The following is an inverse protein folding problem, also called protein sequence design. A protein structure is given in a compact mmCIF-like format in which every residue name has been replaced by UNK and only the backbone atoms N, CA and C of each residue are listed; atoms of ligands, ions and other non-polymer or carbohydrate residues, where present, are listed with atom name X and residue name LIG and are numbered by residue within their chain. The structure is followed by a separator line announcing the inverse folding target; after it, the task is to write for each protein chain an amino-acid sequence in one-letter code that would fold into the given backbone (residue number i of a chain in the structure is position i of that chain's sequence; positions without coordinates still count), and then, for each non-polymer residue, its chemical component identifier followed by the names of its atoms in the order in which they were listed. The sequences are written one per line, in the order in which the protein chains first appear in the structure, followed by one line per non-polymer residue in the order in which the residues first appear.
data_IF_880273459366
#
_entry.id   IF_880273459366
#
_cell.length_a   1.000
_cell.length_b   1.000
_cell.length_c   1.000
_cell.angle_alpha   90.00
_cell.angle_beta   90.00
_cell.angle_gamma   90.00
#
_symmetry.space_group_name_H-M   'P 1'
#
loop_
_entity.id
_entity.type
_entity.pdbx_description
1 polymer ?
#
# COMPACT_ATOMS: atom_id res chain seq x y z
N UNK A 1 68.58 -21.84 -30.59
CA UNK A 1 68.99 -22.46 -32.18
C UNK A 1 68.03 -23.48 -32.75
N UNK A 2 67.01 -22.76 -33.61
CA UNK A 2 66.82 -23.65 -34.61
C UNK A 2 65.50 -24.49 -34.32
N UNK A 3 64.22 -24.01 -34.89
CA UNK A 3 63.02 -24.99 -35.09
C UNK A 3 63.63 -25.71 -36.71
N UNK A 4 63.17 -27.18 -36.50
CA UNK A 4 62.28 -27.30 -37.95
C UNK A 4 61.58 -28.76 -37.41
N UNK A 5 60.38 -28.39 -37.96
CA UNK A 5 59.20 -29.32 -38.64
C UNK A 5 59.20 -30.81 -39.06
N UNK A 6 58.20 -31.59 -38.60
CA UNK A 6 57.37 -32.13 -39.53
C UNK A 6 55.60 -32.02 -39.34
N UNK A 7 55.26 -31.69 -40.34
CA UNK A 7 53.94 -31.49 -40.90
C UNK A 7 53.50 -32.79 -41.06
N UNK A 8 52.37 -33.42 -40.52
CA UNK A 8 51.25 -34.04 -41.53
C UNK A 8 49.65 -33.92 -40.97
N UNK A 9 49.05 -32.66 -41.66
CA UNK A 9 48.17 -32.88 -41.38
C UNK A 9 47.46 -33.89 -42.07
N UNK A 10 45.93 -34.59 -41.19
CA UNK A 10 44.46 -34.89 -42.55
C UNK A 10 43.59 -34.71 -41.06
N UNK A 11 42.70 -33.48 -41.95
CA UNK A 11 40.77 -33.20 -41.92
C UNK A 11 40.22 -34.04 -41.01
N UNK A 12 39.75 -33.13 -39.91
CA UNK A 12 38.04 -32.32 -39.80
C UNK A 12 37.19 -33.90 -39.88
N UNK A 13 36.53 -33.42 -38.86
CA UNK A 13 34.65 -33.68 -38.88
C UNK A 13 34.52 -33.22 -37.65
N UNK A 14 33.39 -31.80 -38.34
CA UNK A 14 33.12 -31.18 -37.34
C UNK A 14 32.34 -31.51 -35.93
N UNK A 15 32.21 -31.44 -34.89
CA UNK A 15 31.14 -31.76 -33.45
C UNK A 15 31.03 -30.01 -33.54
N UNK A 16 29.29 -29.84 -33.48
CA UNK A 16 29.40 -28.27 -32.92
C UNK A 16 29.10 -28.10 -31.46
N UNK A 17 29.77 -27.56 -30.98
CA UNK A 17 30.04 -26.97 -29.55
C UNK A 17 28.63 -26.90 -29.31
N UNK A 18 28.10 -27.57 -28.47
CA UNK A 18 27.01 -27.49 -27.75
C UNK A 18 27.44 -26.45 -26.51
N UNK A 19 27.22 -25.56 -26.90
CA UNK A 19 27.22 -24.12 -26.07
C UNK A 19 26.33 -24.31 -25.19
N UNK A 20 25.82 -24.82 -24.43
CA UNK A 20 24.42 -24.50 -23.68
C UNK A 20 25.03 -23.71 -22.68
N UNK A 21 24.10 -22.31 -22.97
CA UNK A 21 24.19 -21.18 -22.54
C UNK A 21 22.80 -21.85 -20.92
N UNK A 22 23.29 -22.23 -20.30
CA UNK A 22 22.57 -22.38 -18.79
C UNK A 22 22.38 -20.90 -18.66
N UNK A 23 21.24 -20.57 -19.21
CA UNK A 23 20.94 -19.40 -18.38
C UNK A 23 20.44 -19.47 -16.98
N UNK A 24 21.67 -19.33 -16.10
CA UNK A 24 21.69 -19.49 -14.48
C UNK A 24 20.85 -17.68 -14.94
N UNK A 25 19.44 -17.91 -13.97
CA UNK A 25 19.23 -16.98 -13.65
C UNK A 25 20.34 -16.99 -12.51
N UNK A 26 20.65 -15.80 -11.81
CA UNK A 26 21.16 -15.42 -10.80
C UNK A 26 20.52 -15.68 -9.73
N UNK A 27 20.74 -17.27 -9.12
CA UNK A 27 19.69 -17.34 -7.86
C UNK A 27 20.29 -16.43 -6.67
N UNK A 28 19.28 -15.52 -6.57
CA UNK A 28 19.70 -14.58 -5.03
C UNK A 28 19.58 -15.54 -4.13
N UNK A 29 20.43 -15.29 -3.17
CA UNK A 29 20.54 -16.07 -2.00
C UNK A 29 20.31 -15.48 -0.81
N UNK A 30 19.85 -15.60 0.44
CA UNK A 30 19.95 -14.88 1.91
C UNK A 30 21.00 -14.08 2.07
N UNK A 31 22.16 -14.65 1.45
CA UNK A 31 23.80 -14.62 1.84
C UNK A 31 24.31 -13.13 1.59
N UNK A 32 23.32 -12.61 0.52
CA UNK A 32 23.69 -11.38 -0.46
C UNK A 32 23.05 -10.86 0.33
N UNK A 33 21.94 -10.65 1.43
CA UNK A 33 21.64 -8.98 1.94
C UNK A 33 22.62 -9.23 3.58
N UNK A 34 22.12 -8.10 4.14
CA UNK A 34 23.17 -8.05 5.33
C UNK A 34 22.66 -8.48 6.43
N UNK A 35 23.27 -9.28 7.30
CA UNK A 35 22.99 -9.95 8.98
C UNK A 35 21.64 -8.58 9.66
N UNK A 36 21.08 -9.39 9.90
CA UNK A 36 19.51 -8.92 10.57
C UNK A 36 18.52 -8.23 9.20
N UNK A 37 18.60 -8.34 8.22
CA UNK A 37 17.56 -8.19 7.26
C UNK A 37 16.32 -9.58 6.99
N UNK A 38 14.96 -8.26 7.31
CA UNK A 38 13.68 -8.95 7.16
C UNK A 38 13.66 -9.19 6.06
N UNK A 39 12.89 -10.86 6.22
CA UNK A 39 12.33 -11.40 4.57
C UNK A 39 10.93 -11.65 5.59
N UNK A 40 9.78 -11.77 5.34
CA UNK A 40 8.59 -11.18 5.67
C UNK A 40 7.51 -12.03 4.54
N UNK A 41 6.07 -12.00 4.96
CA UNK A 41 5.35 -11.99 4.25
C UNK A 41 4.26 -11.26 4.59
N UNK A 42 2.73 -10.54 3.96
CA UNK A 42 2.22 -9.76 4.05
C UNK A 42 0.78 -9.99 3.80
N UNK A 43 -0.34 -10.22 4.61
CA UNK A 43 -1.59 -9.80 5.10
C UNK A 43 -2.02 -8.22 4.91
N UNK A 44 -3.83 -8.43 5.07
CA UNK A 44 -4.66 -7.50 5.78
C UNK A 44 -6.48 -7.99 5.97
N UNK A 45 -6.20 -7.54 7.08
CA UNK A 45 -7.61 -7.79 7.74
C UNK A 45 -8.75 -8.24 7.30
N UNK A 46 -9.30 -7.25 6.49
CA UNK A 46 -9.96 -7.84 5.55
C UNK A 46 -10.36 -8.50 4.46
N UNK A 47 -9.06 -9.03 4.27
CA UNK A 47 -8.33 -9.99 3.31
C UNK A 47 -8.31 -11.43 3.72
N UNK A 48 -8.23 -11.54 4.99
CA UNK A 48 -7.49 -12.71 5.20
C UNK A 48 -8.90 -13.13 6.74
N UNK A 49 -9.25 -12.30 7.69
CA UNK A 49 -9.78 -12.65 9.12
C UNK A 49 -10.74 -13.42 9.08
N UNK A 50 -12.02 -13.01 8.56
CA UNK A 50 -13.53 -13.34 8.32
C UNK A 50 -14.08 -13.20 9.76
N UNK A 51 -14.74 -13.73 10.27
CA UNK A 51 -15.31 -13.83 11.39
C UNK A 51 -16.16 -12.19 11.48
N UNK A 52 -16.66 -11.82 10.24
CA UNK A 52 -16.91 -10.18 10.02
C UNK A 52 -18.04 -9.95 10.81
N UNK A 53 -19.02 -10.54 11.81
CA UNK A 53 -19.37 -10.20 12.82
C UNK A 53 -19.54 -11.12 14.16
N UNK A 54 -18.24 -11.63 15.07
CA UNK A 54 -17.86 -12.41 15.67
C UNK A 54 -17.50 -11.55 16.74
N UNK A 55 -17.32 -12.28 18.42
CA UNK A 55 -17.07 -11.19 19.39
C UNK A 55 -16.92 -9.63 19.54
N UNK A 56 -18.31 -9.18 18.85
CA UNK A 56 -18.48 -7.56 19.22
C UNK A 56 -17.90 -7.05 18.49
N UNK A 57 -17.32 -7.26 16.92
CA UNK A 57 -16.70 -6.40 15.54
C UNK A 57 -18.07 -5.99 14.97
N UNK A 58 -17.98 -5.08 14.35
CA UNK A 58 -19.04 -4.43 13.59
C UNK A 58 -18.96 -4.23 12.71
N UNK A 59 -19.94 -3.89 11.71
CA UNK A 59 -19.84 -3.75 9.57
C UNK A 59 -18.42 -2.77 10.23
N UNK A 60 -17.69 -2.89 9.04
CA UNK A 60 -16.58 -2.02 8.02
C UNK A 60 -17.04 -1.72 6.90
N UNK A 61 -16.72 -0.80 6.37
CA UNK A 61 -16.92 -0.16 5.30
C UNK A 61 -16.96 -1.42 4.08
N UNK A 62 -16.00 -1.79 4.35
CA UNK A 62 -15.73 -3.21 2.88
C UNK A 62 -17.02 -4.60 3.23
N UNK A 63 -17.15 -4.74 4.39
CA UNK A 63 -18.23 -5.27 4.96
C UNK A 63 -19.76 -4.62 4.51
N UNK A 64 -19.79 -3.87 4.26
CA UNK A 64 -21.35 -3.35 3.50
C UNK A 64 -21.14 -3.65 2.28
N UNK A 65 -19.88 -2.39 1.69
CA UNK A 65 -19.41 -2.73 0.28
C UNK A 65 -19.90 -3.96 -0.43
N UNK A 66 -19.09 -5.07 -0.22
CA UNK A 66 -18.94 -6.09 -0.82
C UNK A 66 -20.28 -7.15 -0.77
N UNK A 67 -21.61 -6.69 0.01
CA UNK A 67 -22.55 -7.16 0.03
C UNK A 67 -23.58 -6.14 -0.89
N UNK A 68 -23.47 -5.12 -1.76
CA UNK A 68 -23.96 -4.72 -2.58
C UNK A 68 -23.53 -5.35 -4.26
N UNK A 69 -24.62 -5.46 -4.93
CA UNK A 69 -24.95 -6.38 -5.60
C UNK A 69 -24.06 -5.95 -7.16
N UNK A 70 -23.48 -6.20 -7.72
CA UNK A 70 -22.79 -5.93 -8.75
C UNK A 70 -21.10 -5.25 -8.53
N UNK A 71 -20.73 -5.03 -6.72
CA UNK A 71 -20.01 -4.25 -6.91
C UNK A 71 -18.38 -4.96 -6.50
N UNK A 72 -18.47 -6.50 -6.76
CA UNK A 72 -17.47 -7.52 -6.70
C UNK A 72 -17.90 -8.32 -8.10
N UNK A 73 -16.80 -8.67 -8.41
CA UNK A 73 -16.87 -9.25 -9.71
C UNK A 73 -17.68 -10.68 -9.98
N UNK A 74 -17.25 -11.25 -8.54
CA UNK A 74 -17.58 -12.72 -8.65
C UNK A 74 -18.82 -12.48 -7.60
N UNK A 75 -19.21 -11.26 -7.11
CA UNK A 75 -20.15 -11.43 -6.04
C UNK A 75 -19.53 -11.78 -4.46
N UNK A 76 -18.31 -12.69 -4.22
CA UNK A 76 -17.29 -12.74 -3.11
C UNK A 76 -17.50 -11.64 -1.97
N UNK A 77 -17.50 -11.98 -1.06
CA UNK A 77 -17.26 -11.23 0.29
C UNK A 77 -16.09 -11.55 1.34
N UNK A 78 -16.01 -11.13 2.42
CA UNK A 78 -14.81 -11.23 3.32
C UNK A 78 -15.39 -11.94 4.95
N UNK A 79 -16.66 -12.53 4.46
CA UNK A 79 -17.15 -12.94 5.89
C UNK A 79 -16.84 -13.84 6.41
N UNK A 80 -15.70 -15.03 5.43
CA UNK A 80 -14.94 -15.88 6.17
C UNK A 80 -13.61 -15.55 5.84
N UNK A 81 -13.41 -14.80 4.35
CA UNK A 81 -12.15 -14.92 3.97
C UNK A 81 -11.17 -16.67 3.98
N UNK A 82 -10.07 -16.36 4.66
CA UNK A 82 -9.46 -17.73 4.81
C UNK A 82 -9.42 -18.17 6.01
N UNK A 83 -10.36 -17.69 6.98
CA UNK A 83 -10.73 -17.85 8.39
C UNK A 83 -9.23 -17.58 9.37
N UNK A 84 -8.68 -16.98 9.00
CA UNK A 84 -7.35 -16.39 9.95
C UNK A 84 -8.01 -15.86 11.44
N UNK A 85 -9.01 -15.44 11.69
CA UNK A 85 -9.71 -15.53 12.43
C UNK A 85 -9.41 -16.59 13.99
N UNK A 86 -9.82 -17.65 13.22
CA UNK A 86 -9.92 -19.35 14.29
C UNK A 86 -8.56 -20.07 14.31
N UNK A 87 -8.05 -19.41 12.69
CA UNK A 87 -6.64 -20.44 12.05
C UNK A 87 -5.57 -19.96 12.25
N UNK A 88 -5.20 -18.82 12.55
CA UNK A 88 -4.20 -17.94 12.52
C UNK A 88 -3.01 -18.62 13.07
N UNK A 89 -2.65 -19.53 14.10
CA UNK A 89 -2.55 -20.66 14.39
C UNK A 89 -1.49 -21.52 13.65
N UNK A 90 -2.27 -21.56 12.62
CA UNK A 90 -1.71 -22.68 11.32
C UNK A 90 -0.93 -21.78 10.46
N UNK A 91 -1.68 -20.82 10.38
CA UNK A 91 -0.49 -19.85 9.59
C UNK A 91 0.72 -19.18 9.81
N UNK A 92 0.83 -18.83 10.91
CA UNK A 92 1.71 -18.51 12.07
C UNK A 92 2.54 -19.75 11.70
N UNK A 93 2.61 -21.41 11.87
CA UNK A 93 3.42 -22.70 11.58
C UNK A 93 3.65 -22.38 10.35
N UNK A 94 2.84 -21.86 9.44
CA UNK A 94 3.38 -21.79 7.91
C UNK A 94 4.40 -20.99 7.51
N UNK A 95 4.47 -19.70 8.24
CA UNK A 95 5.36 -18.69 8.17
C UNK A 95 6.69 -18.98 9.08
N UNK A 96 6.41 -19.71 9.56
CA UNK A 96 7.82 -20.73 10.37
C UNK A 96 8.41 -21.57 9.54
N UNK A 97 7.39 -21.90 8.82
CA UNK A 97 8.17 -23.26 7.93
C UNK A 97 9.26 -22.43 6.98
N UNK A 98 8.39 -21.80 6.13
CA UNK A 98 9.22 -20.79 5.56
C UNK A 98 10.46 -20.46 6.16
N UNK A 99 10.63 -20.33 6.85
CA UNK A 99 11.92 -19.28 7.32
C UNK A 99 11.65 -17.86 7.70
N UNK A 100 10.89 -16.86 7.54
CA UNK A 100 10.56 -15.91 7.65
C UNK A 100 10.97 -15.20 8.90
N UNK A 101 11.71 -14.21 8.48
CA UNK A 101 11.56 -13.45 10.36
C UNK A 101 10.98 -12.56 10.27
N UNK A 102 9.89 -11.71 9.37
CA UNK A 102 8.53 -10.97 9.71
C UNK A 102 7.71 -11.28 9.16
N UNK A 103 6.52 -11.15 10.44
CA UNK A 103 5.36 -10.91 9.53
C UNK A 103 4.74 -9.91 9.55
N UNK A 104 4.14 -8.67 8.27
CA UNK A 104 3.41 -7.99 8.20
C UNK A 104 2.01 -8.30 8.02
N UNK A 105 0.74 -7.54 8.87
CA UNK A 105 -0.19 -7.60 9.38
C UNK A 105 -0.85 -6.66 9.52
N UNK A 106 -2.79 -5.92 9.10
CA UNK A 106 -3.11 -5.51 9.87
C UNK A 106 -4.30 -5.51 10.84
N UNK A 107 -4.18 -4.37 11.85
CA UNK A 107 -5.49 -4.69 12.55
C UNK A 107 -6.92 -3.96 12.02
N UNK A 108 -8.07 -5.00 12.23
CA UNK A 108 -9.42 -4.47 11.78
C UNK A 108 -9.62 -3.45 13.04
N UNK A 109 -10.16 -1.60 12.56
CA UNK A 109 -10.51 -0.81 12.95
C UNK A 109 -11.76 -1.41 13.61
N UNK A 110 -12.56 -2.08 12.83
CA UNK A 110 -14.09 -2.10 13.09
C UNK A 110 -14.19 -3.53 14.67
N UNK A 111 -12.90 -4.17 14.75
CA UNK A 111 -12.69 -5.32 15.26
C UNK A 111 -11.86 -4.63 16.87
N UNK A 112 -11.42 -3.87 16.63
CA UNK A 112 -10.74 -3.19 17.85
C UNK A 112 -11.72 -1.72 18.25
N UNK A 113 -12.14 -1.20 17.52
CA UNK A 113 -12.85 0.31 18.17
C UNK A 113 -14.44 0.51 17.42
N UNK A 114 -14.87 -0.31 17.78
CA UNK A 114 -16.23 -0.98 17.01
C UNK A 114 -17.07 0.03 16.35
N UNK A 115 -17.09 1.39 16.93
CA UNK A 115 -18.03 2.57 17.25
C UNK A 115 -16.69 3.51 16.54
N UNK A 116 -15.99 3.56 16.82
CA UNK A 116 -14.68 4.62 16.68
C UNK A 116 -15.00 4.65 17.96
N UNK A 117 -14.77 6.37 17.80
CA UNK A 117 -14.66 7.03 19.18
C UNK A 117 -16.16 7.32 20.17
N UNK A 118 -17.28 6.69 19.45
CA UNK A 118 -18.79 6.43 19.99
C UNK A 118 -18.77 5.59 20.59
N UNK A 119 -18.02 4.61 20.84
CA UNK A 119 -17.86 3.12 22.12
C UNK A 119 -16.99 2.68 22.52
N UNK A 120 -17.17 1.89 23.08
CA UNK A 120 -15.78 0.99 23.86
C UNK A 120 -14.82 0.55 23.00
N UNK A 121 -13.55 0.60 23.44
CA UNK A 121 -12.85 -0.60 23.11
C UNK A 121 -13.21 -2.21 23.06
N UNK A 122 -13.30 -3.06 21.87
CA UNK A 122 -13.76 -4.64 22.23
C UNK A 122 -12.68 -5.31 22.92
N UNK A 123 -12.61 -5.20 23.67
CA UNK A 123 -11.33 -6.63 24.11
C UNK A 123 -11.52 -7.58 23.54
N UNK A 124 -12.43 -8.39 23.11
CA UNK A 124 -11.95 -9.41 22.54
C UNK A 124 -11.28 -8.93 21.06
N UNK A 125 -11.50 -8.18 20.31
CA UNK A 125 -10.76 -7.73 19.28
C UNK A 125 -9.40 -7.46 19.88
N UNK A 126 -8.95 -7.11 20.58
CA UNK A 126 -7.89 -6.46 21.20
C UNK A 126 -7.02 -8.09 22.18
N UNK A 127 -7.46 -9.00 22.20
CA UNK A 127 -7.17 -10.55 23.14
C UNK A 127 -6.64 -10.82 21.49
N UNK A 128 -7.57 -10.98 20.58
CA UNK A 128 -7.16 -12.04 19.06
C UNK A 128 -6.01 -11.20 18.52
N UNK A 129 -5.26 -10.01 18.65
CA UNK A 129 -3.99 -9.69 18.23
C UNK A 129 -3.15 -9.38 19.26
N UNK A 130 -3.31 -9.27 20.70
CA UNK A 130 -2.01 -10.01 21.65
C UNK A 130 -2.09 -11.57 21.06
N UNK A 131 -2.49 -12.60 20.96
CA UNK A 131 -2.28 -13.90 20.86
C UNK A 131 -2.05 -14.23 19.31
N UNK A 132 -2.12 -13.15 18.62
CA UNK A 132 -1.40 -13.33 17.32
C UNK A 132 0.05 -12.84 17.39
N UNK A 133 0.19 -11.66 17.88
CA UNK A 133 1.53 -10.77 18.55
C UNK A 133 2.37 -12.22 19.38
N UNK A 134 2.34 -13.05 20.66
CA UNK A 134 2.61 -13.62 21.06
C UNK A 134 3.17 -14.81 20.41
N UNK A 135 2.04 -15.18 19.55
CA UNK A 135 2.44 -16.45 18.76
C UNK A 135 4.19 -16.49 17.70
N UNK A 136 4.25 -14.88 17.19
CA UNK A 136 4.69 -14.23 16.39
C UNK A 136 6.30 -14.33 17.04
N UNK A 137 6.46 -14.07 18.18
CA UNK A 137 7.24 -14.03 18.68
C UNK A 137 7.97 -15.07 19.51
N UNK A 138 7.47 -15.88 19.86
CA UNK A 138 7.82 -17.12 20.41
C UNK A 138 8.14 -17.64 18.95
N UNK A 139 7.51 -17.46 17.61
CA UNK A 139 8.91 -18.18 16.63
C UNK A 139 9.66 -17.45 16.03
N UNK A 140 9.91 -15.99 16.56
CA UNK A 140 11.17 -15.46 16.31
C UNK A 140 10.81 -14.76 15.31
N UNK A 141 9.62 -14.27 14.50
CA UNK A 141 9.27 -13.67 13.62
C UNK A 141 8.65 -12.19 14.26
N UNK A 142 9.31 -11.26 13.95
CA UNK A 142 9.21 -10.09 14.21
C UNK A 142 7.70 -9.31 13.44
N UNK A 143 6.96 -8.73 14.17
CA UNK A 143 5.62 -8.35 14.39
C UNK A 143 5.55 -6.75 13.57
N UNK A 144 4.96 -6.59 11.86
CA UNK A 144 5.08 -5.48 11.37
C UNK A 144 3.49 -5.14 11.40
N UNK A 145 3.06 -3.99 12.02
CA UNK A 145 1.50 -3.71 12.29
C UNK A 145 1.11 -2.73 11.44
N UNK A 146 -0.11 -3.07 10.79
CA UNK A 146 -0.56 -1.78 9.60
C UNK A 146 -1.49 -1.63 10.49
N UNK A 147 -1.38 0.20 11.08
CA UNK A 147 -2.85 0.15 12.20
C UNK A 147 -4.40 0.68 10.83
N UNK A 148 -4.25 0.72 9.46
CA UNK A 148 -5.17 0.68 8.77
C UNK A 148 -5.00 0.63 7.71
N UNK A 149 -5.41 -1.00 7.06
CA UNK A 149 -5.20 -1.10 5.58
C UNK A 149 -6.86 -0.97 5.31
N UNK A 150 -7.18 0.59 4.95
CA UNK A 150 -8.76 0.51 4.36
C UNK A 150 -9.95 -0.20 4.61
N UNK A 151 -9.70 -0.87 5.67
CA UNK A 151 -11.12 -0.89 6.65
C UNK A 151 -11.33 0.02 7.87
N UNK A 152 -12.41 0.56 8.02
CA UNK A 152 -12.81 1.26 8.79
C UNK A 152 -14.57 0.82 9.14
N UNK A 153 -14.94 1.22 10.95
CA UNK A 153 -16.33 0.89 10.97
C UNK A 153 -17.32 1.76 10.17
N UNK A 154 -18.05 1.05 9.35
CA UNK A 154 -19.51 1.86 8.08
C UNK A 154 -19.87 2.92 9.63
N UNK A 155 -19.90 2.73 10.82
CA UNK A 155 -20.47 3.79 11.46
C UNK A 155 -19.69 5.29 11.15
N UNK A 156 -18.52 5.34 10.68
CA UNK A 156 -17.80 6.67 10.86
C UNK A 156 -18.38 7.17 9.36
N UNK A 157 -18.08 6.21 8.40
CA UNK A 157 -18.59 6.28 6.94
C UNK A 157 -19.90 7.26 7.30
N UNK A 158 -20.98 6.33 8.15
CA UNK A 158 -22.44 7.03 8.30
C UNK A 158 -22.41 8.15 8.86
N UNK A 159 -21.76 8.78 9.97
CA UNK A 159 -21.74 9.58 10.98
C UNK A 159 -21.53 10.89 10.09
N UNK A 160 -20.39 10.86 9.40
CA UNK A 160 -19.52 11.96 8.32
C UNK A 160 -18.56 11.66 7.19
N UNK A 161 -18.78 10.73 6.57
CA UNK A 161 -18.52 10.17 5.33
C UNK A 161 -17.39 9.73 5.72
N UNK A 162 -16.65 9.16 6.84
CA UNK A 162 -15.20 8.73 6.74
C UNK A 162 -14.17 9.75 6.35
N UNK A 163 -13.35 9.59 5.97
CA UNK A 163 -11.78 9.84 5.41
C UNK A 163 -12.09 11.02 4.45
N UNK A 164 -13.31 11.56 4.28
CA UNK A 164 -14.22 12.73 3.75
C UNK A 164 -13.75 14.14 4.24
N UNK A 165 -13.59 13.54 5.96
CA UNK A 165 -14.27 14.41 6.81
C UNK A 165 -12.93 14.66 7.89
N UNK A 166 -12.74 15.91 8.30
CA UNK A 166 -11.29 15.95 9.69
C UNK A 166 -11.63 15.41 10.46
N UNK A 167 -13.02 15.29 10.84
CA UNK A 167 -13.22 14.30 12.21
C UNK A 167 -12.58 12.95 12.21
N UNK A 168 -12.13 12.39 11.16
CA UNK A 168 -11.75 10.90 10.99
C UNK A 168 -10.64 11.39 11.76
N UNK A 169 -9.80 12.01 11.85
CA UNK A 169 -8.22 12.59 12.49
C UNK A 169 -8.55 11.88 14.05
N UNK A 170 -9.38 12.28 14.42
CA UNK A 170 -9.42 11.90 15.97
C UNK A 170 -9.76 10.77 16.32
N UNK A 171 -10.41 10.32 15.65
CA UNK A 171 -11.00 8.71 15.64
C UNK A 171 -9.94 7.88 15.37
N UNK A 172 -9.01 8.10 14.12
CA UNK A 172 -7.57 7.60 13.79
C UNK A 172 -7.02 7.39 14.73
N UNK A 173 -6.90 8.84 15.35
CA UNK A 173 -5.53 9.23 16.94
C UNK A 173 -6.20 7.83 17.81
N UNK A 174 -7.55 7.71 18.39
CA UNK A 174 -7.65 7.28 19.13
C UNK A 174 -7.49 5.53 18.60
N UNK A 175 -7.82 5.03 17.53
CA UNK A 175 -7.07 3.92 17.05
C UNK A 175 -5.75 3.67 17.51
N UNK A 176 -4.91 4.49 16.63
CA UNK A 176 -3.42 4.13 16.72
C UNK A 176 -3.18 4.23 18.29
N UNK A 177 -3.64 5.00 19.38
CA UNK A 177 -2.79 5.04 20.86
C UNK A 177 -3.72 3.58 21.65
N UNK A 178 -5.19 3.20 21.07
CA UNK A 178 -5.57 2.16 21.87
C UNK A 178 -4.00 0.60 21.12
N UNK A 179 -4.19 0.90 19.73
CA UNK A 179 -2.56 -0.53 19.54
C UNK A 179 -1.57 -0.07 20.03
N UNK A 180 -0.89 1.26 20.26
CA UNK A 180 0.03 1.35 20.90
C UNK A 180 -0.07 1.50 22.24
N UNK A 181 -0.87 1.63 23.11
CA UNK A 181 -1.06 1.28 24.41
C UNK A 181 -1.06 -0.42 24.91
N UNK A 182 -1.97 -1.04 23.95
CA UNK A 182 -1.99 -2.61 24.12
C UNK A 182 -1.05 -3.72 23.47
N UNK A 183 -0.05 -2.88 22.41
CA UNK A 183 0.75 -4.21 21.29
C UNK A 183 2.21 -3.52 21.45
N UNK A 184 2.45 -1.75 21.93
CA UNK A 184 3.47 -1.60 21.49
C UNK A 184 5.28 -1.97 22.64
N UNK A 185 4.02 -2.71 23.45
CA UNK A 185 5.39 -3.53 24.46
C UNK A 185 6.33 -4.48 23.51
N UNK A 186 5.55 -4.58 22.82
CA UNK A 186 5.87 -6.09 21.79
C UNK A 186 6.26 -5.49 20.32
N UNK A 187 5.52 -4.97 19.69
CA UNK A 187 5.35 -4.30 18.38
C UNK A 187 6.69 -3.23 18.42
N UNK A 188 7.67 -3.64 17.17
CA UNK A 188 8.49 -2.34 17.23
C UNK A 188 8.31 -1.83 15.68
N UNK A 189 7.38 -1.96 14.91
CA UNK A 189 7.65 -1.37 13.74
C UNK A 189 5.49 -1.43 12.96
N UNK A 190 5.26 0.00 13.15
CA UNK A 190 4.23 0.46 12.76
C UNK A 190 4.13 1.80 11.47
N UNK A 191 3.18 0.87 10.88
CA UNK A 191 2.46 1.25 9.64
C UNK A 191 1.49 2.07 9.77
N UNK A 192 1.05 3.36 9.84
CA UNK A 192 -0.28 4.17 10.18
C UNK A 192 -1.36 3.58 8.72
N UNK A 193 -0.84 3.54 7.61
CA UNK A 193 -1.57 3.43 6.53
C UNK A 193 -0.90 3.29 5.30
N UNK A 194 -2.08 1.96 4.99
CA UNK A 194 -1.70 0.86 3.34
C UNK A 194 -2.26 1.75 2.25
N UNK A 195 -1.24 2.43 1.43
CA UNK A 195 -1.51 3.15 0.27
C UNK A 195 -2.61 3.72 0.22
N UNK A 196 -2.64 5.04 0.43
CA UNK A 196 -3.51 6.25 0.46
C UNK A 196 -4.05 6.39 -0.46
N UNK A 197 -2.69 6.73 -1.57
CA UNK A 197 -2.58 6.90 -2.88
C UNK A 197 -3.64 6.08 -3.78
N UNK A 198 -3.73 4.67 -3.26
CA UNK A 198 -4.72 3.64 -4.08
C UNK A 198 -6.03 3.48 -3.20
N UNK A 199 -6.09 3.81 -1.69
CA UNK A 199 -7.27 3.89 -1.70
C UNK A 199 -8.47 5.71 -2.22
N UNK A 200 -7.42 6.50 -2.35
CA UNK A 200 -8.36 7.60 -3.14
C UNK A 200 -8.21 7.14 -4.75
N UNK A 201 -7.49 6.35 -5.37
CA UNK A 201 -8.06 6.29 -6.65
C UNK A 201 -8.76 5.28 -7.57
N UNK A 202 -8.82 4.27 -5.91
CA UNK A 202 -9.91 3.04 -6.18
C UNK A 202 -11.56 3.67 -5.34
N UNK A 203 -11.25 4.29 -4.41
CA UNK A 203 -12.61 4.43 -3.73
C UNK A 203 -13.34 5.57 -4.27
N UNK A 204 -12.82 6.54 -4.75
CA UNK A 204 -12.42 8.23 -5.29
C UNK A 204 -12.58 8.83 -6.09
N UNK A 205 -11.81 7.99 -7.42
CA UNK A 205 -11.62 8.02 -8.52
C UNK A 205 -12.32 7.25 -9.53
N UNK A 206 -12.13 5.75 -9.03
CA UNK A 206 -12.49 4.89 -10.35
C UNK A 206 -13.58 4.26 -9.21
N UNK A 207 -14.17 4.49 -8.17
CA UNK A 207 -14.96 4.01 -7.76
C UNK A 207 -15.27 2.83 -7.41
N UNK A 208 -14.44 1.64 -7.51
CA UNK A 208 -14.40 0.10 -7.41
C UNK A 208 -14.32 -0.34 -5.95
N UNK A 209 -13.32 0.77 -4.94
CA UNK A 209 -13.18 0.24 -3.75
C UNK A 209 -14.69 1.30 -3.00
N UNK A 210 -14.95 0.88 -1.48
CA UNK A 210 -15.58 1.60 -0.85
C UNK A 210 -15.53 3.26 -0.73
N UNK A 211 -16.06 4.21 -0.46
CA UNK A 211 -17.81 4.02 -0.66
C UNK A 211 -17.84 3.79 -2.38
N UNK A 212 -17.15 3.84 -2.98
CA UNK A 212 -17.77 3.79 -4.90
C UNK A 212 -17.90 4.78 -5.29
N UNK A 213 -17.63 5.74 -5.07
CA UNK A 213 -17.39 7.13 -5.66
C UNK A 213 -16.47 7.04 -6.86
N UNK A 214 -17.06 7.66 -8.01
CA UNK A 214 -16.53 7.74 -8.82
C UNK A 214 -16.28 9.24 -9.98
N UNK A 215 -15.02 9.07 -10.82
CA UNK A 215 -15.06 10.35 -11.96
C UNK A 215 -16.03 9.78 -13.15
N UNK A 216 -16.68 10.81 -13.96
CA UNK A 216 -16.91 10.59 -15.39
C UNK A 216 -15.53 10.49 -16.29
N UNK A 217 -15.68 9.54 -17.08
CA UNK A 217 -16.50 8.31 -17.58
C UNK A 217 -16.29 6.94 -17.21
N UNK A 218 -15.51 6.85 -15.94
CA UNK A 218 -15.09 5.23 -14.99
C UNK A 218 -16.63 4.07 -15.01
N UNK A 219 -17.53 5.11 -14.29
CA UNK A 219 -19.03 4.43 -14.06
C UNK A 219 -19.78 5.52 -14.64
N UNK A 220 -21.19 4.77 -14.47
CA UNK A 220 -22.40 5.98 -14.16
C UNK A 220 -21.98 6.91 -12.72
N UNK A 221 -21.42 8.16 -12.60
CA UNK A 221 -21.09 8.54 -11.37
C UNK A 221 -22.06 9.14 -10.65
N UNK A 222 -22.63 8.77 -9.48
CA UNK A 222 -23.36 10.02 -8.88
C UNK A 222 -22.82 10.78 -8.20
N UNK A 223 -21.67 10.81 -7.93
CA UNK A 223 -20.79 11.51 -7.26
C UNK A 223 -20.27 13.01 -8.33
N UNK A 224 -20.57 14.38 -7.59
CA UNK A 224 -20.77 15.67 -8.33
C UNK A 224 -19.24 15.54 -8.31
N UNK A 225 -18.43 15.23 -7.19
CA UNK A 225 -17.00 16.23 -7.11
C UNK A 225 -15.89 15.20 -6.36
N UNK A 226 -15.64 14.03 -7.06
CA UNK A 226 -15.07 12.93 -6.88
C UNK A 226 -13.30 13.53 -6.86
N UNK A 227 -12.90 14.17 -7.63
CA UNK A 227 -11.16 14.59 -7.83
C UNK A 227 -11.19 15.67 -6.18
N UNK A 228 -12.46 16.22 -6.00
CA UNK A 228 -11.68 17.29 -4.46
C UNK A 228 -11.77 15.85 -3.55
N UNK A 229 -12.78 14.78 -3.35
CA UNK A 229 -12.74 13.98 -2.52
C UNK A 229 -11.80 13.45 -2.17
N UNK A 230 -11.11 12.71 -3.66
CA UNK A 230 -9.58 12.28 -3.42
C UNK A 230 -8.54 13.07 -2.54
N UNK A 231 -8.70 14.25 -3.33
CA UNK A 231 -7.78 15.12 -2.42
C UNK A 231 -7.67 15.46 -0.63
N UNK A 232 -9.26 15.75 -0.81
CA UNK A 232 -9.31 15.58 0.96
C UNK A 232 -9.34 14.34 1.73
N UNK A 233 -9.42 13.27 0.92
CA UNK A 233 -9.25 11.94 1.39
C UNK A 233 -7.62 11.77 2.21
N UNK A 234 -6.59 11.58 1.25
CA UNK A 234 -5.14 11.88 1.37
C UNK A 234 -5.18 12.42 2.45
N UNK A 235 -5.46 14.13 2.06
CA UNK A 235 -5.24 15.05 2.96
C UNK A 235 -5.37 14.75 4.48
N UNK A 236 -6.42 14.05 4.60
CA UNK A 236 -6.75 13.89 6.35
C UNK A 236 -6.23 11.95 6.56
N UNK A 237 -5.81 11.92 5.72
CA UNK A 237 -4.89 10.67 5.88
C UNK A 237 -3.41 10.82 6.24
N UNK A 238 -3.19 12.01 5.64
CA UNK A 238 -1.87 12.65 5.97
C UNK A 238 -1.75 13.27 7.85
N UNK A 239 -2.58 14.17 7.41
CA UNK A 239 -3.07 14.48 9.11
C UNK A 239 -2.90 13.29 10.45
N UNK A 240 -3.88 12.39 10.11
CA UNK A 240 -4.55 11.58 10.55
C UNK A 240 -2.78 10.66 11.20
N UNK A 241 -1.98 10.52 10.48
CA UNK A 241 -0.73 9.89 10.17
C UNK A 241 0.51 10.93 11.25
N UNK A 242 0.41 12.57 10.50
CA UNK A 242 0.98 13.10 11.68
C UNK A 242 0.59 13.28 13.19
N UNK A 243 -0.08 13.69 13.07
CA UNK A 243 -0.59 13.33 14.60
C UNK A 243 -0.79 12.01 15.43
N UNK A 244 -1.21 10.93 14.75
CA UNK A 244 -0.31 9.17 15.39
C UNK A 244 0.75 9.54 15.56
N UNK A 245 1.57 9.88 14.49
CA UNK A 245 3.10 9.74 14.55
C UNK A 245 3.74 10.75 15.91
N UNK A 246 3.28 11.80 16.10
CA UNK A 246 3.41 12.86 17.25
C UNK A 246 3.42 12.49 18.35
N UNK A 247 2.10 11.63 18.40
CA UNK A 247 1.57 11.29 20.04
C UNK A 247 2.70 9.62 20.19
N UNK A 248 3.08 9.38 19.19
CA UNK A 248 3.54 7.73 19.35
C UNK A 248 5.19 8.34 19.80
N UNK A 249 5.77 9.66 19.42
CA UNK A 249 7.16 10.18 19.82
C UNK A 249 7.15 10.70 20.75
N UNK A 250 6.11 11.06 21.50
CA UNK A 250 5.70 12.20 22.46
C UNK A 250 5.59 10.78 23.41
N UNK A 251 4.97 9.93 23.51
CA UNK A 251 4.54 9.33 25.10
C UNK A 251 4.89 7.81 25.02
N UNK A 252 5.05 7.05 23.73
CA UNK A 252 5.32 5.68 23.77
C UNK A 252 6.67 5.61 23.32
N UNK A 253 7.51 6.37 22.02
CA UNK A 253 8.62 5.68 21.56
C UNK A 253 9.39 5.40 22.34
N UNK A 254 10.40 6.51 23.22
CA UNK A 254 11.01 6.55 24.39
C UNK A 254 11.26 4.99 25.52
N UNK A 255 9.75 4.45 25.34
CA UNK A 255 9.54 3.11 26.41
C UNK A 255 9.75 2.11 25.42
N UNK A 256 8.89 2.20 24.80
CA UNK A 256 8.39 1.19 23.12
C UNK A 256 9.69 0.79 22.06
N UNK A 257 10.44 1.96 22.03
CA UNK A 257 11.49 1.67 21.38
C UNK A 257 11.64 1.41 19.63
N UNK A 258 9.93 1.52 19.29
CA UNK A 258 9.37 1.14 17.86
C UNK A 258 9.63 2.31 16.75
N UNK A 259 9.76 2.22 15.67
CA UNK A 259 9.43 3.20 14.54
C UNK A 259 8.18 3.32 13.77
N UNK A 260 7.61 4.42 13.84
CA UNK A 260 7.03 4.27 12.75
C UNK A 260 6.39 5.37 11.60
N UNK A 261 5.52 4.33 10.10
CA UNK A 261 6.02 4.87 8.93
C UNK A 261 4.53 5.03 8.31
N UNK A 262 4.83 5.00 6.80
CA UNK A 262 3.68 4.89 6.15
C UNK A 262 3.79 3.69 4.63
N UNK A 263 3.03 2.70 4.20
CA UNK A 263 3.59 2.25 3.17
C UNK A 263 2.29 2.86 2.03
N UNK A 264 3.02 2.85 0.97
CA UNK A 264 2.75 3.10 -0.18
C UNK A 264 2.97 2.42 -1.62
N UNK A 265 1.71 2.57 -2.05
CA UNK A 265 1.81 1.71 -3.69
C UNK A 265 2.95 2.51 -4.46
N UNK A 266 3.73 2.10 -5.28
CA UNK A 266 4.72 2.46 -6.23
C UNK A 266 5.02 2.01 -7.51
N UNK A 267 4.09 2.43 -8.07
CA UNK A 267 4.55 2.03 -9.92
C UNK A 267 5.87 2.81 -10.22
N UNK A 268 6.64 1.99 -10.14
CA UNK A 268 7.85 2.70 -11.59
C UNK A 268 6.84 3.30 -13.09
N UNK A 269 7.48 4.42 -13.64
CA UNK A 269 7.61 4.64 -14.70
C UNK A 269 8.15 5.48 -15.70
N UNK A 270 8.15 4.52 -16.79
CA UNK A 270 9.09 5.03 -18.19
C UNK A 270 8.06 5.58 -19.03
N UNK A 271 8.73 6.23 -19.49
CA UNK A 271 8.19 7.39 -20.58
C UNK A 271 8.14 6.29 -21.49
N UNK A 272 6.74 6.40 -22.66
CA UNK A 272 6.53 5.73 -23.53
C UNK A 272 7.32 6.06 -24.71
N UNK A 273 7.57 6.89 -25.05
CA UNK A 273 8.73 7.62 -26.07
C UNK A 273 9.93 8.72 -25.61
N UNK A 274 10.57 8.82 -26.51
CA UNK A 274 11.78 9.01 -26.23
C UNK A 274 11.29 11.04 -26.30
N UNK A 275 10.09 11.55 -26.61
CA UNK A 275 9.89 12.81 -26.48
C UNK A 275 9.75 13.46 -25.17
N UNK A 276 10.05 14.73 -25.11
CA UNK A 276 10.20 15.40 -23.91
C UNK A 276 8.80 15.42 -23.10
N UNK A 277 7.64 14.98 -23.66
CA UNK A 277 6.44 15.15 -22.97
C UNK A 277 6.37 14.22 -22.25
N UNK A 278 6.66 13.30 -22.58
CA UNK A 278 6.45 11.75 -22.76
C UNK A 278 7.20 11.38 -21.13
N UNK A 279 8.72 11.92 -21.30
CA UNK A 279 9.56 12.41 -20.28
C UNK A 279 9.45 13.15 -18.93
N UNK A 280 8.41 14.32 -18.76
CA UNK A 280 7.92 14.88 -18.48
C UNK A 280 6.34 14.04 -17.45
N UNK A 281 5.98 13.50 -18.64
CA UNK A 281 4.64 12.81 -18.61
C UNK A 281 4.97 11.59 -17.10
N UNK A 282 5.95 10.48 -17.14
CA UNK A 282 6.61 10.14 -15.94
C UNK A 282 7.01 10.90 -15.12
N UNK A 283 7.48 11.74 -14.99
CA UNK A 283 7.96 12.76 -13.79
C UNK A 283 6.47 12.97 -12.89
N UNK A 284 5.71 13.36 -14.07
CA UNK A 284 4.26 13.82 -13.08
C UNK A 284 3.29 12.44 -12.64
N UNK A 285 3.89 11.10 -13.40
CA UNK A 285 3.11 9.97 -12.73
C UNK A 285 3.55 9.59 -11.11
N UNK A 286 5.22 9.67 -11.63
CA UNK A 286 5.36 9.81 -10.08
C UNK A 286 4.73 10.77 -9.09
N UNK A 287 4.88 12.19 -9.41
CA UNK A 287 4.47 12.99 -8.68
C UNK A 287 2.58 12.81 -7.86
N UNK A 288 2.14 12.46 -8.82
CA UNK A 288 0.58 11.85 -8.55
C UNK A 288 0.07 11.13 -8.12
N UNK A 289 1.61 10.19 -7.76
CA UNK A 289 1.31 8.59 -7.46
C UNK A 289 2.13 8.57 -5.95
N UNK A 290 3.59 8.41 -5.81
CA UNK A 290 4.45 8.02 -4.78
C UNK A 290 4.52 9.42 -4.15
N UNK A 291 4.83 10.33 -4.70
CA UNK A 291 5.10 11.81 -3.82
C UNK A 291 3.95 12.50 -3.20
N UNK A 292 2.73 12.43 -4.30
CA UNK A 292 1.49 13.19 -2.84
C UNK A 292 1.30 12.68 -1.96
N UNK A 293 2.05 10.99 -1.50
CA UNK A 293 2.28 10.96 -0.34
C UNK A 293 3.07 10.91 0.27
N UNK A 294 4.42 10.81 -0.01
CA UNK A 294 5.68 11.27 0.35
C UNK A 294 6.05 12.48 0.63
N UNK A 295 5.79 13.53 -0.40
CA UNK A 295 6.33 14.83 -0.12
C UNK A 295 6.36 15.70 1.21
N UNK A 296 4.97 15.72 1.34
CA UNK A 296 4.09 16.34 2.64
C UNK A 296 4.88 15.42 3.90
N UNK A 297 4.80 14.24 3.80
CA UNK A 297 5.75 14.00 5.01
C UNK A 297 7.22 14.09 4.71
N UNK A 298 7.96 14.53 3.91
CA UNK A 298 9.56 14.78 3.96
C UNK A 298 9.84 16.41 3.94
N UNK A 299 8.62 16.49 3.09
CA UNK A 299 9.52 18.22 2.73
C UNK A 299 8.25 19.22 3.57
N UNK A 300 7.17 18.72 3.83
CA UNK A 300 6.38 19.33 4.10
C UNK A 300 5.02 19.78 3.44
N UNK A 301 5.15 19.89 2.39
CA UNK A 301 4.22 20.33 1.53
C UNK A 301 3.88 19.16 0.15
N UNK A 302 2.57 19.51 -0.39
CA UNK A 302 2.59 18.46 -1.84
C UNK A 302 3.42 18.88 -3.13
N UNK A 303 3.77 17.65 -4.18
CA UNK A 303 4.37 17.90 -5.02
C UNK A 303 4.19 19.47 -5.99
N UNK A 304 4.74 20.34 -6.36
CA UNK A 304 4.43 21.73 -6.83
C UNK A 304 3.98 21.00 -8.20
N UNK A 305 4.04 19.94 -9.29
CA UNK A 305 3.73 19.65 -10.05
C UNK A 305 1.52 19.06 -10.00
N UNK A 306 1.38 18.86 -8.33
CA UNK A 306 0.50 18.69 -8.55
C UNK A 306 -0.66 20.51 -8.24
N UNK A 307 0.21 21.03 -7.57
CA UNK A 307 -0.13 22.85 -7.57
C UNK A 307 -0.22 23.25 -8.92
N UNK A 308 0.61 23.21 -9.38
CA UNK A 308 0.70 23.72 -11.41
C UNK A 308 -0.90 23.19 -11.57
N UNK A 309 -1.50 22.01 -11.54
CA UNK A 309 -2.19 21.42 -12.40
C UNK A 309 -3.69 21.95 -11.91
N UNK A 310 -3.47 20.97 -10.22
CA UNK A 310 -5.17 21.66 -9.55
C UNK A 310 -5.17 22.60 -8.87
N UNK A 311 -4.42 23.40 -8.79
CA UNK A 311 -4.16 24.98 -8.42
C UNK A 311 -5.15 25.35 -6.91
N UNK A 312 -6.08 25.86 -7.00
CA UNK A 312 -7.15 26.28 -5.68
C UNK A 312 -7.80 24.95 -4.69
N UNK A 313 -8.17 23.90 -6.17
CA UNK A 313 -8.65 22.69 -5.75
C UNK A 313 -7.34 22.14 -4.51
N UNK A 314 -6.09 22.00 -4.36
CA UNK A 314 -5.35 21.51 -3.15
C UNK A 314 -5.49 21.88 -1.95
N UNK A 315 -5.89 20.96 -1.34
CA UNK A 315 -5.76 21.16 0.10
C UNK A 315 -4.56 21.66 0.85
N UNK A 316 -4.76 23.12 2.22
CA UNK A 316 -3.59 23.76 2.77
C UNK A 316 -3.54 23.06 3.96
N UNK A 317 -2.17 22.85 4.22
CA UNK A 317 -1.84 22.69 5.88
C UNK A 317 -1.80 23.78 6.36
N UNK A 318 -2.44 23.50 7.78
CA UNK A 318 -2.60 24.67 8.29
C UNK A 318 -1.09 24.99 9.53
N UNK A 319 -1.06 26.23 10.15
CA UNK A 319 0.16 26.26 10.89
C UNK A 319 0.59 25.19 12.02
N UNK A 320 -0.60 24.46 12.47
CA UNK A 320 -0.44 23.73 13.76
C UNK A 320 -0.17 21.80 12.57
N UNK A 321 -0.85 22.15 11.71
CA UNK A 321 -0.34 20.91 10.93
C UNK A 321 0.66 20.34 10.06
N UNK A 322 1.39 21.67 9.60
CA UNK A 322 2.85 22.13 9.28
C UNK A 322 4.26 21.86 10.14
N UNK A 323 3.65 21.83 11.37
CA UNK A 323 4.44 21.76 12.55
C UNK A 323 5.10 20.16 12.91
N UNK A 324 4.13 19.20 12.30
CA UNK A 324 3.86 17.68 12.65
C UNK A 324 3.96 16.54 11.41
N UNK A 325 3.67 17.41 10.28
CA UNK A 325 3.88 16.85 8.93
C UNK A 325 5.58 16.64 8.28
N UNK A 326 5.89 17.12 8.53
CA UNK A 326 7.38 17.20 8.22
C UNK A 326 8.46 16.74 8.70
N UNK A 327 8.72 15.31 8.29
CA UNK A 327 9.70 14.61 8.93
C UNK A 327 8.70 13.41 10.31
N UNK A 328 7.32 13.45 10.03
CA UNK A 328 6.37 12.36 10.85
C UNK A 328 6.64 11.16 10.45
N UNK A 329 7.91 10.71 9.71
CA UNK A 329 8.04 9.00 9.13
C UNK A 329 9.50 8.78 9.71
N UNK A 330 9.88 7.84 10.04
CA UNK A 330 11.01 6.74 10.45
C UNK A 330 11.72 5.85 9.52
N UNK A 331 10.83 5.51 8.69
CA UNK A 331 10.36 4.43 7.22
C UNK A 331 9.64 4.52 6.54
N UNK A 332 10.25 4.11 5.44
CA UNK A 332 9.04 3.96 3.89
C UNK A 332 8.80 2.99 3.61
N UNK A 333 7.44 2.43 4.01
CA UNK A 333 7.43 0.77 2.70
C UNK A 333 6.82 1.23 1.65
N UNK A 334 7.30 0.06 0.62
CA UNK A 334 6.86 0.02 -0.72
C UNK A 334 6.74 -1.06 -1.56
N UNK A 335 4.76 -0.56 -1.46
CA UNK A 335 4.47 -1.88 -2.14
C UNK A 335 4.58 -1.51 -3.68
N UNK A 336 5.45 -2.40 -4.04
CA UNK A 336 6.34 -2.31 -5.70
C UNK A 336 5.63 -3.72 -6.41
N UNK A 337 4.73 -3.83 -7.27
CA UNK A 337 4.38 -5.10 -8.40
C UNK A 337 4.68 -5.03 -9.58
N UNK A 338 4.64 -3.60 -10.77
CA UNK A 338 4.70 -3.53 -11.76
C UNK A 338 5.79 -1.78 -12.16
N UNK A 339 6.39 -1.91 -13.05
CA UNK A 339 5.98 -0.91 -13.81
C UNK A 339 5.49 -0.72 -15.08
N UNK A 340 5.12 0.69 -15.44
CA UNK A 340 4.09 1.43 -16.77
C UNK A 340 4.67 2.03 -17.04
N UNK A 341 4.30 2.32 -19.07
CA UNK A 341 4.52 3.36 -19.31
C UNK A 341 3.63 4.76 -19.03
N UNK A 342 4.16 6.00 -19.49
CA UNK A 342 3.43 6.73 -19.13
C UNK A 342 3.47 7.80 -20.46
N UNK A 343 2.21 8.70 -20.84
CA UNK A 343 2.28 9.05 -22.04
C UNK A 343 1.54 10.26 -22.13
N UNK A 344 2.18 11.48 -22.15
CA UNK A 344 1.49 12.78 -21.98
C UNK A 344 -0.10 12.69 -22.79
N UNK A 345 -1.31 13.04 -22.05
CA UNK A 345 -2.54 12.89 -22.83
C UNK A 345 -3.22 14.41 -22.78
N UNK A 346 -2.42 15.45 -22.11
CA UNK A 346 -2.85 16.32 -22.17
C UNK A 346 -3.38 17.34 -23.78
N UNK A 347 -2.99 16.69 -24.70
CA UNK A 347 -3.72 17.38 -26.21
C UNK A 347 -4.60 16.01 -26.47
N UNK A 348 -5.11 15.10 -25.97
CA UNK A 348 -6.16 14.27 -26.34
C UNK A 348 -6.81 14.43 -24.95
N UNK A 349 -7.70 14.92 -24.17
CA UNK A 349 -8.40 14.93 -23.04
C UNK A 349 -9.52 13.59 -23.02
N UNK A 350 -9.54 13.22 -23.98
CA UNK A 350 -10.96 11.97 -24.19
C UNK A 350 -10.38 10.64 -23.87
N UNK A 351 -9.10 10.55 -24.23
CA UNK A 351 -8.32 9.01 -23.19
C UNK A 351 -8.90 9.16 -21.79
N UNK A 352 -9.39 7.56 -21.65
CA UNK A 352 -10.20 6.99 -20.20
C UNK A 352 -8.57 7.43 -19.13
N UNK A 353 -8.55 8.20 -18.00
CA UNK A 353 -7.51 8.39 -17.29
C UNK A 353 -6.83 9.72 -17.39
N UNK A 354 -7.34 10.46 -18.54
CA UNK A 354 -6.30 11.96 -18.76
C UNK A 354 -6.81 12.64 -17.93
N UNK A 355 -7.01 12.79 -16.65
CA UNK A 355 -7.65 14.18 -15.95
C UNK A 355 -6.53 14.48 -14.91
N UNK A 356 -7.02 15.87 -14.19
CA UNK A 356 -6.28 16.88 -13.55
C UNK A 356 -5.41 16.15 -12.30
N UNK A 357 -6.43 15.34 -11.83
CA UNK A 357 -6.00 14.45 -10.47
C UNK A 357 -5.44 13.60 -10.62
N UNK A 358 -4.62 12.86 -12.18
CA UNK A 358 -4.18 11.97 -12.32
C UNK A 358 -2.51 12.44 -13.63
N UNK A 359 -2.76 14.07 -13.12
CA UNK A 359 -1.39 14.47 -13.59
C UNK A 359 -1.59 14.72 -14.89
N UNK A 360 -2.56 14.65 -16.43
CA UNK A 360 -2.79 14.46 -17.52
C UNK A 360 -1.65 13.31 -18.35
N UNK A 361 -1.44 12.16 -17.37
CA UNK A 361 -1.00 11.42 -18.00
C UNK A 361 -1.75 9.58 -18.09
N UNK A 362 -1.57 9.20 -19.02
CA UNK A 362 -2.10 8.20 -19.53
C UNK A 362 -1.06 6.86 -19.22
N UNK A 363 -1.33 5.89 -18.61
CA UNK A 363 -0.60 4.97 -18.20
C UNK A 363 -1.19 3.74 -18.84
N UNK A 364 0.37 2.64 -19.31
CA UNK A 364 -0.71 1.67 -19.29
C UNK A 364 1.11 0.46 -19.52
N UNK A 365 0.75 -0.90 -19.53
CA UNK A 365 1.29 -2.31 -19.23
C UNK A 365 1.97 -2.36 -20.15
N UNK A 366 1.50 -1.80 -21.73
CA UNK A 366 2.16 -2.38 -23.08
C UNK A 366 2.19 -0.99 -24.27
N UNK A 367 3.46 -1.46 -24.70
CA UNK A 367 3.64 -0.07 -25.70
C UNK A 367 3.78 -1.08 -27.36
N UNK A 368 3.27 -0.51 -28.22
CA UNK A 368 2.65 -1.19 -29.45
C UNK A 368 2.56 -2.60 -29.13
N UNK A 369 1.52 -3.36 -28.65
CA UNK A 369 1.19 -4.35 -28.09
C UNK A 369 2.68 -5.37 -26.99
N UNK A 370 3.51 -4.77 -26.87
CA UNK A 370 4.90 -5.44 -26.08
C UNK A 370 4.35 -5.21 -24.85
N UNK A 371 4.13 -6.00 -23.88
CA UNK A 371 4.19 -5.78 -22.26
C UNK A 371 5.68 -4.64 -21.60
N UNK A 372 5.68 -4.15 -21.33
CA UNK A 372 6.33 -3.54 -20.17
C UNK A 372 7.55 -4.71 -19.30
N UNK A 373 8.61 -5.38 -19.65
CA UNK A 373 9.59 -6.03 -19.25
C UNK A 373 8.84 -7.46 -19.45
N UNK A 374 9.57 -8.92 -19.36
CA UNK A 374 9.07 -10.07 -19.64
C UNK A 374 7.34 -10.54 -19.02
N UNK A 375 7.19 -11.47 -19.70
CA UNK A 375 5.52 -11.81 -19.29
C UNK A 375 6.03 -13.10 -18.16
N UNK A 376 5.88 -13.09 -16.99
CA UNK A 376 6.15 -13.65 -16.18
C UNK A 376 4.63 -15.00 -16.31
N UNK A 377 5.00 -16.11 -16.68
CA UNK A 377 3.99 -17.02 -17.04
C UNK A 377 3.81 -17.65 -15.14
N UNK A 378 2.49 -17.00 -15.12
CA UNK A 378 1.64 -17.17 -13.74
C UNK A 378 1.51 -18.65 -13.58
N UNK A 379 2.28 -19.97 -12.67
CA UNK A 379 1.58 -21.23 -12.75
C UNK A 379 0.55 -21.63 -12.16
#
# INVERSE_FOLDING_TARGET
MEINNKIQLFFLANLPSLLVFLCCAEEISRAEFPDGFLFGTSTSAYQIEGAFLEDGKTLSNWDVFSHIPGKIERGENGDVAVDHYHRYLEDIELMHSLGVNAYRFSISWARVLPRGRFGSINPAGVEFYNKIIDCLLLKGIEPFVTISHHDMPQELEHRYGGFLSPLVQDDFVLLAKTCFENYGDRVKYWTTFNEPNIYADMGYIRGVYPPGHCLEPYHNCSARNSEREALLVVHNMLISHAKAAYIYREHYQLKQGGSIGVVVHAFMYEPISDQECDREAASRALAFNIAWVLDPLLNGDYPPEMYRLLGENMPKFSPDELKKIKGSIDFIGINHYSSLYAENCSYSPSKLGCQAIKGFVYTTGERDGVPIGEEVSYL
#
